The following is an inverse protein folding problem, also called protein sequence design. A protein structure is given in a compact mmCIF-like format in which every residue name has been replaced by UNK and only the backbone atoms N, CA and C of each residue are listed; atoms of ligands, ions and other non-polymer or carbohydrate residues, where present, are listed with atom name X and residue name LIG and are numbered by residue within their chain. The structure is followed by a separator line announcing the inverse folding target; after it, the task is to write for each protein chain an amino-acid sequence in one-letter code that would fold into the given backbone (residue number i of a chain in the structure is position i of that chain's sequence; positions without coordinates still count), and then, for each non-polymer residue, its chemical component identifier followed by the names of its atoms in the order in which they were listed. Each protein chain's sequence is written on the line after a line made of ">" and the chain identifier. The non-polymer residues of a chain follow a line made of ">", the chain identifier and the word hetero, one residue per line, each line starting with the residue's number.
data_IF_595650488492
#
_entry.id   IF_595650488492
#
_cell.length_a   1.000
_cell.length_b   1.000
_cell.length_c   1.000
_cell.angle_alpha   90.00
_cell.angle_beta   90.00
_cell.angle_gamma   90.00
#
_symmetry.space_group_name_H-M   'P 1'
#
loop_
_entity.id
_entity.type
_entity.pdbx_description
1 polymer ?
#
# COMPACT_ATOMS: atom_id res chain seq x y z
N UNK A 1 -8.96 -9.78 6.54
CA UNK A 1 -9.82 -8.69 5.67
C UNK A 1 -9.48 -7.38 6.53
N UNK A 2 -10.31 -7.43 7.62
CA UNK A 2 -10.66 -5.95 7.98
C UNK A 2 -9.64 -5.07 8.68
N UNK A 3 -8.55 -5.73 8.88
CA UNK A 3 -7.12 -4.36 9.01
C UNK A 3 -6.45 -4.11 7.31
N UNK A 4 -7.00 -4.95 6.54
CA UNK A 4 -6.20 -4.36 5.07
C UNK A 4 -7.38 -3.14 4.56
N UNK A 5 -8.72 -3.41 4.64
CA UNK A 5 -9.82 -2.39 4.68
C UNK A 5 -9.61 -1.09 5.79
N UNK A 6 -9.41 -1.34 6.85
CA UNK A 6 -8.87 -0.28 7.95
C UNK A 6 -7.74 0.50 7.01
N UNK A 7 -6.88 -0.15 6.71
CA UNK A 7 -5.61 0.20 6.42
C UNK A 7 -5.71 1.20 5.52
N UNK A 8 -6.60 0.95 3.99
CA UNK A 8 -6.61 1.74 2.88
C UNK A 8 -7.57 2.56 3.52
N UNK A 9 -9.08 2.31 4.06
CA UNK A 9 -9.84 3.40 4.47
C UNK A 9 -8.59 4.87 5.33
N UNK A 10 -7.77 4.44 6.23
CA UNK A 10 -6.67 4.94 7.10
C UNK A 10 -5.97 6.16 6.09
N UNK A 11 -5.69 5.34 5.13
CA UNK A 11 -4.93 5.98 4.29
C UNK A 11 -5.28 7.06 3.36
N UNK A 12 -6.45 6.81 2.59
CA UNK A 12 -7.30 7.71 1.71
C UNK A 12 -8.03 8.48 2.34
N UNK A 13 -9.43 8.01 3.18
CA UNK A 13 -10.48 8.43 3.83
C UNK A 13 -10.55 8.67 4.62
N UNK A 14 -10.16 8.49 5.51
CA UNK A 14 -10.59 8.41 6.85
C UNK A 14 -9.27 9.55 7.89
N UNK A 15 -9.23 9.67 9.02
CA UNK A 15 -7.96 10.11 9.96
C UNK A 15 -7.05 9.14 9.73
N UNK A 16 -5.73 9.21 9.63
CA UNK A 16 -4.31 8.00 9.94
C UNK A 16 -5.47 7.49 11.20
N UNK A 17 -4.97 6.04 11.60
CA UNK A 17 -5.06 5.11 12.51
C UNK A 17 -3.99 4.40 12.97
N UNK A 18 -3.96 4.39 13.99
CA UNK A 18 -3.24 3.30 14.95
C UNK A 18 -3.44 1.80 15.06
N UNK A 19 -2.49 1.50 15.51
CA UNK A 19 -2.62 -0.46 16.01
C UNK A 19 -3.54 -0.96 15.02
N UNK A 20 -3.75 -1.01 13.59
CA UNK A 20 -3.88 -1.59 12.96
C UNK A 20 -3.27 -3.42 12.56
N UNK A 21 -4.16 -4.39 13.16
CA UNK A 21 -3.34 -5.97 12.82
C UNK A 21 -3.53 -6.40 11.38
N UNK A 22 -2.32 -6.61 10.81
CA UNK A 22 -2.20 -7.34 9.72
C UNK A 22 -1.49 -8.68 9.91
N UNK A 23 -1.72 -9.72 9.88
CA UNK A 23 -0.65 -10.96 9.77
C UNK A 23 -0.03 -10.77 11.03
N UNK A 24 -0.30 -10.65 12.15
CA UNK A 24 -0.19 -10.94 13.73
C UNK A 24 0.68 -9.45 13.72
N UNK A 25 0.87 -8.84 12.49
CA UNK A 25 1.97 -7.52 12.77
C UNK A 25 0.88 -6.20 12.71
N UNK A 26 1.44 -4.98 13.64
CA UNK A 26 0.83 -3.90 14.04
C UNK A 26 1.24 -2.59 13.42
N UNK A 27 0.18 -1.81 13.20
CA UNK A 27 0.75 -0.73 11.78
C UNK A 27 0.04 0.19 12.62
N UNK A 28 1.24 1.32 12.23
CA UNK A 28 0.39 2.67 12.46
C UNK A 28 -0.04 3.23 10.73
N UNK A 29 -1.00 3.72 10.15
CA UNK A 29 -1.57 3.98 8.91
C UNK A 29 -1.44 5.43 8.79
N UNK A 30 -0.73 6.60 8.34
CA UNK A 30 -1.30 7.87 8.63
C UNK A 30 -1.82 8.08 7.14
N UNK A 31 -2.60 8.95 7.53
CA UNK A 31 -2.81 9.73 5.80
C UNK A 31 -2.20 9.90 4.88
N UNK A 32 -2.95 9.99 3.90
CA UNK A 32 -1.93 10.24 2.56
C UNK A 32 -2.23 11.37 2.09
N UNK A 33 -0.79 12.21 1.45
CA UNK A 33 -1.15 13.03 1.11
C UNK A 33 -1.68 12.55 -1.21
N UNK A 34 -2.51 13.59 -0.58
CA UNK A 34 -3.33 12.99 -2.57
C UNK A 34 -2.70 14.42 -3.31
N UNK A 35 -2.41 14.12 -4.80
CA UNK A 35 -2.49 15.62 -5.23
C UNK A 35 -2.55 14.85 -6.83
N UNK A 36 -3.87 15.68 -7.45
CA UNK A 36 -3.97 15.26 -8.83
C UNK A 36 -3.97 16.66 -9.70
N UNK A 37 -3.67 15.77 -10.71
CA UNK A 37 -3.09 17.27 -11.73
C UNK A 37 -3.50 16.61 -13.06
N UNK A 38 -4.36 17.64 -13.73
CA UNK A 38 -4.98 16.73 -15.09
C UNK A 38 -5.44 15.45 -14.90
N UNK A 39 -4.41 14.29 -15.78
CA UNK A 39 -5.12 13.05 -15.70
C UNK A 39 -3.90 12.39 -14.71
N UNK A 40 -3.05 13.03 -13.85
CA UNK A 40 -2.28 12.08 -12.78
C UNK A 40 -2.53 12.34 -11.84
N UNK A 41 -2.52 11.09 -11.01
CA UNK A 41 -2.88 11.32 -9.90
C UNK A 41 -1.28 10.49 -8.69
N UNK A 42 -1.26 11.41 -7.68
CA UNK A 42 0.50 10.97 -6.92
C UNK A 42 -0.24 10.75 -5.44
N UNK A 43 0.25 10.08 -4.87
CA UNK A 43 -0.19 9.72 -3.85
C UNK A 43 0.94 9.61 -2.97
N UNK A 44 0.94 9.87 -1.60
CA UNK A 44 2.64 9.70 -0.45
C UNK A 44 1.41 9.32 0.96
N UNK A 45 1.80 8.32 1.04
CA UNK A 45 1.98 8.29 2.35
C UNK A 45 2.69 7.19 3.35
N UNK A 46 2.61 7.33 4.84
CA UNK A 46 3.62 6.59 5.84
C UNK A 46 2.70 5.77 6.37
N UNK A 47 3.27 4.26 6.29
CA UNK A 47 2.84 3.10 6.99
C UNK A 47 3.79 2.91 8.21
N UNK A 48 4.00 2.49 9.68
CA UNK A 48 4.59 2.62 10.56
C UNK A 48 4.60 1.14 11.21
N UNK A 49 5.13 -0.19 11.32
CA UNK A 49 5.90 -1.15 12.04
C UNK A 49 5.92 -0.81 13.67
N UNK A 50 4.95 -1.27 14.55
CA UNK A 50 4.92 -1.18 15.86
C UNK A 50 5.54 -2.60 16.21
N UNK A 51 6.83 -2.44 15.86
CA UNK A 51 7.47 -4.40 17.10
C UNK A 51 7.24 -3.74 18.55
N UNK A 52 6.72 -5.00 19.33
CA UNK A 52 7.03 -4.89 20.65
C UNK A 52 8.19 -4.23 21.56
N UNK A 53 9.02 -4.38 21.02
CA UNK A 53 10.47 -4.81 21.68
C UNK A 53 11.86 -3.86 20.95
N UNK A 54 11.17 -3.34 19.82
CA UNK A 54 12.39 -2.07 19.30
C UNK A 54 11.64 -1.34 18.53
N UNK A 55 12.27 -0.13 18.16
CA UNK A 55 11.73 0.90 17.65
C UNK A 55 11.00 0.94 17.07
N UNK A 56 10.28 1.67 16.08
CA UNK A 56 8.89 1.74 15.48
C UNK A 56 9.99 1.65 13.97
N UNK A 57 9.46 1.26 13.13
CA UNK A 57 9.92 0.95 11.21
C UNK A 57 8.97 1.59 10.58
N UNK A 58 9.54 3.04 9.97
CA UNK A 58 8.98 3.55 9.07
C UNK A 58 9.15 3.00 7.53
N UNK A 59 7.91 2.67 6.86
CA UNK A 59 7.65 2.90 5.48
C UNK A 59 7.07 4.01 5.34
N UNK A 60 7.66 4.52 3.80
CA UNK A 60 6.91 5.70 3.47
C UNK A 60 7.01 4.84 1.67
N UNK A 61 5.72 5.56 1.39
CA UNK A 61 5.23 5.58 -0.21
C UNK A 61 5.34 6.01 -1.14
N UNK A 62 5.40 6.21 -2.49
CA UNK A 62 4.79 7.29 -3.65
C UNK A 62 3.84 6.30 -4.83
N UNK A 63 2.98 6.51 -5.44
CA UNK A 63 2.20 5.96 -5.77
C UNK A 63 2.06 6.98 -7.26
N UNK A 64 1.95 6.83 -7.69
CA UNK A 64 1.23 7.22 -9.70
C UNK A 64 1.10 7.07 -10.98
N UNK A 65 -0.25 7.05 -10.56
CA UNK A 65 -0.81 6.80 -11.75
C UNK A 65 -1.12 7.96 -12.93
N UNK A 66 -1.16 7.68 -14.23
CA UNK A 66 -1.11 8.67 -15.50
C UNK A 66 -2.30 7.99 -16.23
N UNK A 67 -3.35 9.22 -15.99
CA UNK A 67 -4.64 8.21 -16.73
C UNK A 67 -5.33 7.31 -16.55
N UNK A 68 -5.27 6.85 -14.94
CA UNK A 68 -5.49 6.01 -14.24
C UNK A 68 -4.87 4.53 -14.53
N UNK A 69 -3.89 4.56 -14.74
CA UNK A 69 -2.68 3.65 -15.29
C UNK A 69 -1.68 3.74 -14.08
N UNK A 70 -1.48 2.60 -13.32
CA UNK A 70 -0.41 2.85 -12.86
C UNK A 70 0.88 2.32 -13.18
N UNK A 71 1.76 3.55 -13.16
CA UNK A 71 3.14 3.92 -13.55
C UNK A 71 4.54 3.68 -12.82
N UNK A 72 4.09 4.23 -11.34
CA UNK A 72 5.28 4.19 -10.28
C UNK A 72 4.59 3.46 -9.53
N UNK A 73 5.46 2.53 -8.70
CA UNK A 73 5.20 2.55 -6.78
C UNK A 73 6.41 1.89 -6.38
N UNK A 74 6.70 3.22 -5.34
CA UNK A 74 7.62 2.85 -4.45
C UNK A 74 7.69 3.02 -3.24
N UNK A 75 8.48 2.18 -2.57
CA UNK A 75 8.25 2.56 -1.17
C UNK A 75 10.20 2.64 -0.04
N UNK A 76 10.15 3.29 0.62
CA UNK A 76 11.87 2.99 1.46
C UNK A 76 11.25 2.70 2.88
N UNK A 77 12.23 2.07 3.44
CA UNK A 77 12.19 1.71 4.59
C UNK A 77 13.43 2.44 5.02
N UNK A 78 13.17 3.38 6.41
CA UNK A 78 14.93 3.97 7.10
C UNK A 78 15.20 2.53 7.44
N UNK A 79 16.78 2.19 7.57
CA UNK A 79 17.30 3.55 6.78
C UNK A 79 17.95 3.33 5.30
N UNK A 80 17.29 2.11 4.58
CA UNK A 80 17.96 1.39 3.53
C UNK A 80 17.51 2.19 1.87
N UNK A 81 16.69 3.40 2.12
CA UNK A 81 16.52 4.29 0.59
C UNK A 81 15.12 3.59 -0.33
N UNK A 82 15.07 4.19 -1.10
CA UNK A 82 13.76 3.62 -2.48
C UNK A 82 14.17 2.54 -2.40
N UNK A 83 13.70 1.46 -2.31
CA UNK A 83 12.98 -0.12 -3.19
C UNK A 83 12.14 -0.20 -3.34
N UNK A 84 11.83 -1.07 -4.70
CA UNK A 84 10.96 -1.80 -5.19
C UNK A 84 9.98 -2.68 -4.31
N UNK A 85 8.33 -3.03 -4.79
CA UNK A 85 7.30 -3.55 -3.61
C UNK A 85 8.43 -5.24 -3.99
N UNK A 86 8.40 -6.00 -3.00
CA UNK A 86 8.75 -7.35 -2.93
C UNK A 86 7.75 -8.81 -3.26
N UNK A 87 8.17 -9.65 -3.43
CA UNK A 87 7.70 -11.26 -3.41
C UNK A 87 6.16 -11.09 -4.06
N UNK A 88 5.16 -12.13 -3.31
CA UNK A 88 4.01 -12.63 -3.93
C UNK A 88 3.43 -11.04 -4.51
N UNK A 89 3.45 -10.12 -3.91
CA UNK A 89 3.03 -8.81 -4.16
C UNK A 89 3.62 -7.76 -5.40
N UNK A 90 4.71 -8.23 -5.78
CA UNK A 90 5.10 -7.70 -6.58
C UNK A 90 4.19 -8.31 -8.88
N UNK A 91 4.12 -9.94 -8.18
CA UNK A 91 3.10 -10.84 -8.95
C UNK A 91 1.92 -10.05 -9.32
N UNK A 92 1.49 -9.29 -8.38
CA UNK A 92 0.15 -8.66 -8.37
C UNK A 92 0.48 -7.37 -9.04
N UNK A 93 1.27 -6.51 -8.98
CA UNK A 93 1.94 -5.39 -9.28
C UNK A 93 2.55 -5.39 -11.13
N UNK A 94 2.65 -6.93 -10.78
CA UNK A 94 3.54 -6.79 -12.79
C UNK A 94 1.88 -7.05 -13.65
N UNK A 95 1.16 -7.75 -12.66
CA UNK A 95 -0.02 -7.92 -13.97
C UNK A 95 -0.78 -6.69 -14.09
N UNK A 96 -1.07 -5.75 -13.05
CA UNK A 96 -1.31 -4.29 -13.33
C UNK A 96 -0.50 -3.23 -13.53
N UNK A 97 0.66 -2.78 -13.82
CA UNK A 97 1.85 -2.31 -14.60
C UNK A 97 1.73 -2.03 -16.10
N UNK A 98 1.24 -0.98 -16.49
CA UNK A 98 1.17 -0.47 -17.76
C UNK A 98 -0.30 -0.82 -18.50
N UNK A 99 -1.66 -1.22 -17.78
CA UNK A 99 -2.38 -1.85 -17.58
C UNK A 99 -3.61 -1.21 -17.48
N UNK A 100 -4.41 -0.25 -18.02
CA UNK A 100 -5.71 0.76 -17.18
C UNK A 100 -6.22 -0.40 -16.33
N UNK A 101 -6.62 0.10 -14.85
CA UNK A 101 -7.00 -0.90 -14.08
C UNK A 101 -8.59 -0.69 -13.54
N UNK A 102 -9.43 -1.21 -14.72
CA UNK A 102 -10.85 -1.32 -14.80
C UNK A 102 -11.38 -1.07 -13.29
N UNK A 103 -12.96 -0.71 -12.47
CA UNK A 103 -13.27 -0.73 -11.45
C UNK A 103 -13.72 -1.96 -11.10
N UNK A 104 -14.04 -3.53 -12.00
CA UNK A 104 -13.83 -4.64 -12.01
C UNK A 104 -12.85 -5.21 -11.56
N UNK A 105 -11.88 -5.24 -12.31
CA UNK A 105 -10.59 -5.55 -11.76
C UNK A 105 -10.15 -4.69 -10.65
N UNK A 106 -10.51 -3.88 -9.79
CA UNK A 106 -9.80 -3.78 -8.60
C UNK A 106 -10.83 -4.62 -7.50
N UNK A 107 -11.74 -5.25 -7.93
CA UNK A 107 -12.28 -6.51 -6.76
C UNK A 107 -11.56 -7.53 -6.86
N UNK A 108 -11.08 -7.67 -8.42
CA UNK A 108 -10.25 -9.26 -8.22
C UNK A 108 -9.31 -8.92 -7.93
N UNK A 109 -8.29 -8.35 -8.19
CA UNK A 109 -7.04 -7.57 -7.22
C UNK A 109 -7.21 -7.79 -6.05
N UNK A 110 -8.12 -6.90 -5.29
CA UNK A 110 -8.26 -6.60 -4.19
C UNK A 110 -8.60 -8.58 -3.51
N UNK A 111 -9.42 -9.37 -4.21
CA UNK A 111 -9.68 -10.70 -3.55
C UNK A 111 -8.24 -11.30 -3.73
N UNK A 112 -7.45 -11.27 -4.80
CA UNK A 112 -6.49 -12.12 -4.73
C UNK A 112 -5.49 -11.12 -3.95
N UNK A 113 -5.33 -10.06 -3.63
CA UNK A 113 -4.11 -9.42 -2.49
C UNK A 113 -4.94 -10.24 -0.87
N UNK A 114 -6.26 -10.58 -0.74
CA UNK A 114 -6.93 -10.52 0.31
C UNK A 114 -6.44 -12.51 0.93
N UNK A 115 -6.03 -13.24 -0.17
CA UNK A 115 -5.48 -14.77 0.00
C UNK A 115 -3.94 -14.72 -0.12
N UNK A 116 -3.36 -13.55 -0.13
CA UNK A 116 -1.75 -13.58 1.02
C UNK A 116 -1.38 -13.18 1.91
N UNK A 117 -1.22 -14.19 2.59
CA UNK A 117 -0.85 -14.33 3.93
C UNK A 117 0.41 -13.68 4.09
N UNK A 118 0.73 -12.35 4.53
CA UNK A 118 2.57 -12.01 3.84
C UNK A 118 3.39 -12.67 5.70
N UNK A 119 4.03 -13.12 5.16
CA UNK A 119 5.15 -14.08 5.91
C UNK A 119 6.19 -13.18 6.78
N UNK A 120 6.29 -11.52 6.62
CA UNK A 120 6.74 -10.44 7.20
C UNK A 120 6.19 -9.89 7.34
N UNK A 121 6.29 -8.59 8.01
CA UNK A 121 5.79 -7.13 8.29
C UNK A 121 5.97 -6.32 6.88
N UNK A 122 7.08 -6.40 6.31
CA UNK A 122 7.63 -5.73 5.22
C UNK A 122 6.89 -6.14 4.00
N UNK A 123 6.21 -7.48 4.03
CA UNK A 123 4.79 -8.17 3.02
C UNK A 123 4.00 -7.69 3.41
N UNK A 124 3.37 -7.10 4.38
CA UNK A 124 2.31 -6.19 5.24
C UNK A 124 2.27 -5.08 4.54
N UNK A 125 3.31 -4.59 4.69
CA UNK A 125 3.85 -3.45 4.13
C UNK A 125 3.09 -3.13 2.57
N UNK A 126 4.43 -4.11 1.59
CA UNK A 126 3.55 -4.52 -0.18
C UNK A 126 2.32 -4.31 0.14
N UNK A 127 1.52 -5.22 0.67
CA UNK A 127 0.10 -5.56 0.47
C UNK A 127 -0.78 -4.48 0.78
N UNK A 128 -0.38 -3.73 1.81
CA UNK A 128 -1.03 -2.37 1.93
C UNK A 128 -1.01 -1.05 1.11
N UNK A 129 0.45 -0.89 0.86
CA UNK A 129 0.51 0.00 -0.18
C UNK A 129 0.05 -0.45 -1.76
N UNK A 130 -0.46 -1.74 -2.19
CA UNK A 130 -1.01 -2.28 -3.51
C UNK A 130 -2.44 -1.81 -3.44
N UNK A 131 -2.85 -2.55 -2.00
CA UNK A 131 -4.27 -2.16 -1.99
C UNK A 131 -4.67 -0.63 -1.80
N UNK A 132 -3.56 0.41 -1.27
CA UNK A 132 -4.06 1.27 -1.35
C UNK A 132 -3.87 2.10 -2.93
N UNK A 133 -2.81 1.62 -3.52
CA UNK A 133 -2.56 2.09 -5.40
C UNK A 133 -4.18 1.80 -6.46
N UNK A 134 -4.66 0.32 -5.54
CA UNK A 134 -5.76 -0.39 -5.80
C UNK A 134 -7.27 1.22 -6.20
N UNK A 135 -6.77 1.99 -4.66
CA UNK A 135 -8.05 2.68 -4.98
C UNK A 135 -8.28 3.84 -5.31
N UNK A 136 -6.75 4.69 -5.37
CA UNK A 136 -6.14 5.89 -5.91
C UNK A 136 -7.25 5.83 -7.03
#
# INVERSE_FOLDING_TARGET
>A
MAGLTEAVHAALDGPGREDIEISQHRFDVKRAQRLDFNADTHVWGQISHKPRTRPYEHVYFHIIKKGGILTSMERHANPSGWEGVHGRVAVVLAGLHGVPIPPEAVSVATDQLGQIVPDGWEQACDLMITAIALRV
#
